data_IF_098364463581
#
_entry.id   IF_098364463581
#
_cell.length_a   1.000
_cell.length_b   1.000
_cell.length_c   1.000
_cell.angle_alpha   90.00
_cell.angle_beta   90.00
_cell.angle_gamma   90.00
#
_symmetry.space_group_name_H-M   'P 1'
#
loop_
_entity.id
_entity.type
_entity.pdbx_description
1 polymer ?
#
# COMPACT_ATOMS: atom_id res chain seq x y z
N UNK A 1 20.53 -17.46 24.08
CA UNK A 1 21.60 -17.54 23.28
C UNK A 1 20.84 -17.73 21.84
N UNK A 2 21.57 -16.70 21.60
CA UNK A 2 21.04 -16.27 19.78
C UNK A 2 22.00 -17.17 19.11
N UNK A 3 21.67 -17.00 18.15
CA UNK A 3 22.10 -18.53 16.85
C UNK A 3 23.29 -17.29 16.67
N UNK A 4 25.14 -17.95 16.98
CA UNK A 4 25.51 -16.82 16.95
C UNK A 4 25.98 -16.38 15.46
N UNK A 5 25.94 -15.06 15.32
CA UNK A 5 25.90 -14.32 13.58
C UNK A 5 24.33 -13.78 13.53
N UNK A 6 23.38 -14.58 13.51
CA UNK A 6 21.99 -14.16 13.13
C UNK A 6 21.00 -13.17 13.83
N UNK A 7 21.06 -12.14 13.16
CA UNK A 7 20.27 -11.33 13.71
C UNK A 7 18.38 -11.19 13.53
N UNK A 8 18.16 -11.86 14.72
CA UNK A 8 16.53 -12.38 14.13
C UNK A 8 15.89 -10.98 14.07
N UNK A 9 15.90 -10.42 14.80
CA UNK A 9 14.91 -8.88 14.80
C UNK A 9 15.25 -8.33 12.78
N UNK A 10 16.35 -7.89 12.63
CA UNK A 10 17.12 -7.62 11.73
C UNK A 10 15.78 -8.69 10.33
N UNK A 11 15.41 -9.64 10.02
CA UNK A 11 14.98 -10.57 9.28
C UNK A 11 13.51 -10.46 9.66
N UNK A 12 13.07 -10.00 10.93
CA UNK A 12 11.98 -10.23 11.04
C UNK A 12 11.28 -8.63 10.67
N UNK A 13 12.16 -7.55 10.27
CA UNK A 13 11.82 -6.41 9.71
C UNK A 13 11.47 -6.30 8.75
N UNK A 14 12.28 -7.37 7.59
CA UNK A 14 12.69 -7.30 6.74
C UNK A 14 11.39 -8.35 5.82
N UNK A 15 10.78 -9.26 6.95
CA UNK A 15 9.65 -9.92 6.81
C UNK A 15 8.44 -9.17 6.40
N UNK A 16 8.04 -8.14 7.83
CA UNK A 16 6.94 -7.58 7.61
C UNK A 16 7.15 -6.74 6.87
N UNK A 17 8.37 -5.79 6.38
CA UNK A 17 8.62 -4.78 5.30
C UNK A 17 8.12 -5.43 3.81
N UNK A 18 8.61 -6.61 3.76
CA UNK A 18 8.07 -7.45 2.48
C UNK A 18 6.60 -7.35 2.29
N UNK A 19 5.94 -8.06 3.62
CA UNK A 19 4.62 -8.24 3.84
C UNK A 19 3.76 -7.67 3.36
N UNK A 20 3.87 -5.52 4.02
CA UNK A 20 3.72 -4.37 3.86
C UNK A 20 3.57 -4.00 2.34
N UNK A 21 4.94 -4.51 1.71
CA UNK A 21 5.26 -3.72 0.57
C UNK A 21 4.11 -4.61 -0.41
N UNK A 22 3.93 -5.90 -0.15
CA UNK A 22 2.96 -6.94 -0.95
C UNK A 22 1.98 -6.49 -0.87
N UNK A 23 1.48 -5.94 0.62
CA UNK A 23 -0.56 -5.59 0.31
C UNK A 23 -0.25 -4.51 -0.24
N UNK A 24 0.38 -3.66 -0.42
CA UNK A 24 0.47 -2.33 -0.67
C UNK A 24 0.58 -1.79 -2.60
N UNK A 25 1.00 -3.11 -2.91
CA UNK A 25 0.85 -3.18 -4.28
C UNK A 25 -0.12 -4.05 -4.86
N UNK A 26 -0.35 -5.08 -3.93
CA UNK A 26 -1.58 -6.12 -4.15
C UNK A 26 -2.92 -5.53 -4.08
N UNK A 27 -3.49 -5.02 -2.76
CA UNK A 27 -4.41 -4.50 -2.97
C UNK A 27 -4.65 -2.95 -3.05
N UNK A 28 -3.57 -2.55 -2.81
CA UNK A 28 -3.38 -0.52 -3.95
C UNK A 28 -4.48 -0.80 -5.32
N UNK A 29 -3.83 -1.81 -5.77
CA UNK A 29 -4.43 -1.67 -7.43
C UNK A 29 -6.23 -1.96 -7.39
N UNK A 30 -6.45 -3.37 -6.38
CA UNK A 30 -7.90 -3.22 -6.40
C UNK A 30 -8.79 -2.06 -5.37
N UNK A 31 -7.92 -1.40 -4.69
CA UNK A 31 -8.49 -0.50 -3.84
C UNK A 31 -8.59 0.92 -5.07
N UNK A 32 -7.90 1.12 -5.74
CA UNK A 32 -7.95 1.75 -6.86
C UNK A 32 -8.67 1.61 -8.20
N UNK A 33 -8.85 0.39 -7.62
CA UNK A 33 -10.31 0.40 -8.98
C UNK A 33 -11.55 1.16 -8.44
N UNK A 34 -12.13 0.82 -6.97
CA UNK A 34 -12.75 1.53 -6.42
C UNK A 34 -13.16 2.82 -6.69
N UNK A 35 -11.55 3.50 -6.77
CA UNK A 35 -11.53 5.35 -6.34
C UNK A 35 -11.88 5.75 -7.85
N UNK A 36 -11.53 4.96 -8.70
CA UNK A 36 -11.14 5.08 -9.97
C UNK A 36 -13.03 4.93 -10.44
N UNK A 37 -13.74 4.24 -9.76
CA UNK A 37 -15.21 3.34 -9.90
C UNK A 37 -15.89 4.82 -10.80
N UNK A 38 -16.38 5.76 -9.93
CA UNK A 38 -17.00 6.81 -10.08
C UNK A 38 -16.72 7.48 -11.39
N UNK A 39 -15.49 7.76 -12.29
CA UNK A 39 -14.87 8.13 -13.66
C UNK A 39 -15.50 7.36 -14.17
N UNK A 40 -16.29 6.59 -14.21
CA UNK A 40 -16.52 4.70 -15.46
C UNK A 40 -18.37 5.08 -15.38
N UNK A 41 -19.19 5.55 -16.50
CA UNK A 41 -20.47 6.28 -16.79
C UNK A 41 -21.01 4.53 -16.49
N UNK A 42 -20.49 3.99 -17.65
CA UNK A 42 -20.85 2.70 -18.04
C UNK A 42 -20.84 1.66 -17.47
N UNK A 43 -22.50 0.98 -17.20
CA UNK A 43 -22.32 0.02 -15.75
C UNK A 43 -21.28 -1.59 -17.01
N UNK A 44 -21.44 -1.83 -17.99
CA UNK A 44 -20.66 -2.83 -18.17
C UNK A 44 -19.32 -2.64 -18.09
N UNK A 45 -18.68 -1.77 -18.37
CA UNK A 45 -17.30 -1.43 -18.03
C UNK A 45 -17.03 -1.46 -16.34
N UNK A 46 -17.99 -0.93 -15.51
CA UNK A 46 -17.93 -1.30 -14.31
C UNK A 46 -17.97 -2.64 -13.67
N UNK A 47 -18.77 -3.44 -14.33
CA UNK A 47 -18.39 -4.89 -14.11
C UNK A 47 -17.28 -5.70 -14.87
N UNK A 48 -16.74 -4.90 -15.29
CA UNK A 48 -15.63 -4.96 -16.16
C UNK A 48 -14.45 -5.20 -15.36
N UNK A 49 -14.32 -3.73 -15.13
CA UNK A 49 -13.35 -3.49 -13.57
C UNK A 49 -13.62 -4.13 -12.51
N UNK A 50 -14.64 -4.85 -12.27
CA UNK A 50 -14.65 -5.37 -10.85
C UNK A 50 -14.11 -6.82 -11.15
N UNK A 51 -14.82 -7.80 -12.23
CA UNK A 51 -14.20 -9.30 -12.71
C UNK A 51 -12.66 -9.30 -13.05
N UNK A 52 -11.86 -8.00 -12.94
CA UNK A 52 -10.59 -8.20 -13.32
C UNK A 52 -10.20 -8.33 -12.16
N UNK A 53 -10.42 -8.15 -10.69
CA UNK A 53 -10.03 -7.81 -9.20
C UNK A 53 -10.65 -9.13 -8.70
N UNK A 54 -12.19 -9.60 -8.93
CA UNK A 54 -12.69 -10.63 -8.40
C UNK A 54 -12.03 -11.46 -8.11
N UNK A 55 -11.03 -12.33 -8.72
CA UNK A 55 -10.40 -13.97 -8.55
C UNK A 55 -9.19 -13.48 -7.43
N UNK A 56 -8.89 -12.40 -7.38
CA UNK A 56 -7.82 -12.30 -6.47
C UNK A 56 -7.59 -11.31 -5.21
N UNK A 57 -8.73 -10.63 -5.13
CA UNK A 57 -8.76 -9.18 -3.99
C UNK A 57 -8.43 -10.19 -2.41
N UNK A 58 -9.16 -11.03 -2.34
CA UNK A 58 -9.27 -11.52 -1.59
C UNK A 58 -7.60 -12.37 -0.53
N UNK A 59 -6.92 -12.85 -1.72
CA UNK A 59 -5.16 -13.27 -1.65
C UNK A 59 -4.36 -11.84 -1.63
N UNK A 60 -5.05 -10.91 -1.89
CA UNK A 60 -4.24 -9.67 -2.01
C UNK A 60 -4.65 -9.30 -0.43
N UNK A 61 -5.87 -8.79 0.00
CA UNK A 61 -5.56 -8.77 1.67
C UNK A 61 -5.35 -9.48 2.70
N UNK A 62 -4.93 -10.66 2.26
CA UNK A 62 -4.06 -11.66 3.60
C UNK A 62 -2.76 -10.75 3.71
N UNK A 63 -2.44 -10.37 2.75
CA UNK A 63 -0.77 -9.91 3.22
C UNK A 63 -1.07 -8.25 4.20
N UNK A 64 -1.93 -8.01 4.66
CA UNK A 64 -2.10 -7.14 5.26
C UNK A 64 -2.15 -7.95 7.16
N UNK A 65 -3.16 -9.18 6.82
CA UNK A 65 -2.80 -9.71 8.46
C UNK A 65 -1.28 -10.59 8.51
N UNK A 66 -0.48 -10.78 7.14
CA UNK A 66 0.74 -11.36 7.76
C UNK A 66 1.53 -10.32 8.12
N UNK A 67 1.69 -9.14 8.03
CA UNK A 67 2.11 -7.79 8.12
C UNK A 67 2.01 -7.77 9.73
N UNK A 68 0.63 -7.42 10.13
CA UNK A 68 -0.16 -6.95 11.38
C UNK A 68 0.33 -8.62 12.31
N UNK A 69 0.18 -9.79 12.04
CA UNK A 69 0.25 -10.87 13.01
C UNK A 69 1.96 -10.95 13.27
N UNK A 70 2.97 -10.72 11.76
CA UNK A 70 4.32 -10.95 12.31
C UNK A 70 4.93 -9.36 13.08
N UNK A 71 3.78 -7.95 13.55
CA UNK A 71 4.55 -6.95 13.68
C UNK A 71 4.23 -7.73 15.56
N UNK A 72 2.67 -7.76 15.93
CA UNK A 72 2.49 -8.68 17.32
C UNK A 72 3.30 -9.90 17.43
N UNK A 73 3.86 -10.63 16.78
CA UNK A 73 4.62 -11.63 16.89
C UNK A 73 5.76 -11.02 17.72
N UNK A 74 6.49 -10.70 16.55
CA UNK A 74 8.34 -10.48 16.38
C UNK A 74 8.43 -9.24 17.29
N UNK A 75 7.42 -7.56 17.32
CA UNK A 75 8.03 -6.53 17.91
C UNK A 75 6.72 -6.01 18.49
N UNK A 76 6.27 -6.96 19.71
CA UNK A 76 4.90 -6.37 20.44
C UNK A 76 4.79 -5.23 21.21
N UNK A 77 5.76 -4.83 21.39
CA UNK A 77 6.37 -3.33 21.89
C UNK A 77 5.40 -2.23 20.75
N UNK A 78 6.16 -2.50 19.61
CA UNK A 78 5.91 -1.25 18.59
C UNK A 78 4.41 -1.28 17.95
N UNK A 79 3.82 -2.93 18.25
CA UNK A 79 2.18 -3.29 17.92
C UNK A 79 1.74 -2.95 19.19
N UNK A 80 2.04 -2.38 20.36
CA UNK A 80 1.17 -1.80 21.45
C UNK A 80 1.10 -0.21 21.37
N UNK A 81 2.29 -0.02 20.71
CA UNK A 81 2.69 1.56 20.93
C UNK A 81 1.95 2.09 19.60
N UNK A 82 2.06 1.16 18.40
CA UNK A 82 1.10 2.18 16.83
C UNK A 82 0.08 1.93 17.26
N UNK A 83 -0.57 0.55 17.63
CA UNK A 83 -2.14 0.37 17.74
C UNK A 83 -3.04 1.45 19.07
N UNK A 84 -2.08 1.76 19.95
CA UNK A 84 -2.64 2.89 21.05
C UNK A 84 -2.63 4.43 20.17
N UNK A 85 -1.71 4.58 19.57
CA UNK A 85 -1.53 5.95 18.47
C UNK A 85 -2.44 6.11 17.36
N UNK A 86 -2.61 4.87 16.72
CA UNK A 86 -3.70 4.81 15.62
C UNK A 86 -4.71 3.97 15.32
N UNK A 87 -5.38 3.93 16.51
CA UNK A 87 -6.64 2.67 16.54
C UNK A 87 -7.94 3.16 15.79
N UNK A 88 -8.23 4.57 15.88
CA UNK A 88 -9.44 5.40 15.00
C UNK A 88 -9.04 5.22 13.78
N UNK A 89 -7.94 5.46 13.09
CA UNK A 89 -7.75 5.49 11.36
C UNK A 89 -7.48 3.93 11.10
N UNK A 90 -7.40 3.16 11.67
CA UNK A 90 -7.35 2.00 11.51
C UNK A 90 -8.43 0.63 11.82
N UNK A 91 -9.38 1.32 12.46
CA UNK A 91 -10.98 0.87 12.72
C UNK A 91 -11.49 1.62 11.39
N UNK A 92 -11.48 2.60 11.55
CA UNK A 92 -11.94 3.11 9.80
C UNK A 92 -11.18 2.65 8.67
N UNK A 93 -10.03 2.56 8.32
CA UNK A 93 -9.39 1.64 7.45
C UNK A 93 -10.35 0.24 7.90
N UNK A 94 -10.45 -0.72 8.64
CA UNK A 94 -10.72 -1.68 8.64
C UNK A 94 -12.15 -1.73 8.21
N UNK A 95 -13.13 -1.02 8.84
CA UNK A 95 -14.61 -0.67 8.24
C UNK A 95 -14.56 -0.52 6.82
N UNK A 96 -13.73 0.12 6.20
CA UNK A 96 -13.83 0.48 5.03
C UNK A 96 -13.38 -0.52 4.11
N UNK A 97 -12.58 -1.50 4.33
CA UNK A 97 -12.01 -2.74 3.58
C UNK A 97 -13.51 -4.06 3.70
N UNK A 98 -13.99 -4.06 4.79
CA UNK A 98 -15.25 -4.65 4.95
C UNK A 98 -16.27 -4.08 4.06
N UNK A 99 -16.63 -2.61 3.66
CA UNK A 99 -17.49 -2.27 2.57
C UNK A 99 -17.31 -2.83 1.81
N UNK A 100 -15.66 -2.61 1.22
CA UNK A 100 -15.43 -2.82 -0.43
C UNK A 100 -15.27 -4.45 -0.30
N UNK A 101 -14.79 -5.50 0.41
CA UNK A 101 -15.25 -6.50 0.57
C UNK A 101 -16.44 -7.52 0.25
N UNK A 102 -17.14 -6.56 0.99
CA UNK A 102 -18.95 -7.14 0.41
C UNK A 102 -19.69 -6.65 -0.94
N UNK A 103 -19.07 -5.68 -0.64
CA UNK A 103 -19.38 -5.23 -2.37
C UNK A 103 -19.13 -6.14 -3.17
N UNK A 104 -17.94 -6.97 -3.64
CA UNK A 104 -18.09 -7.63 -4.56
C UNK A 104 -18.51 -8.78 -4.36
N UNK A 105 -18.89 -9.34 -3.28
CA UNK A 105 -20.14 -10.60 -3.56
C UNK A 105 -21.18 -10.25 -3.25
N UNK A 106 -22.17 -9.22 -3.09
CA UNK A 106 -23.43 -8.67 -3.60
C UNK A 106 -23.40 -8.04 -4.38
N UNK A 107 -22.97 -7.08 -5.01
CA UNK A 107 -23.34 -5.90 -6.48
C UNK A 107 -23.86 -7.50 -7.51
N UNK A 108 -23.38 -8.45 -7.62
CA UNK A 108 -23.41 -9.42 -8.65
C UNK A 108 -24.53 -9.92 -8.24
N UNK A 109 -25.30 -10.46 -7.41
CA UNK A 109 -26.36 -10.52 -6.61
C UNK A 109 -27.13 -9.90 -7.03
N UNK A 110 -27.11 -8.65 -6.61
CA UNK A 110 -28.36 -7.54 -6.51
C UNK A 110 -29.05 -7.38 -7.68
N UNK A 111 -30.47 -6.98 -7.07
CA UNK A 111 -31.31 -6.78 -8.22
C UNK A 111 -30.76 -5.33 -8.92
N UNK A 112 -30.96 -5.02 -10.42
CA UNK A 112 -30.55 -3.91 -11.15
C UNK A 112 -30.37 -2.65 -10.49
N UNK A 113 -32.15 -2.69 -9.43
CA UNK A 113 -32.55 -1.21 -8.87
C UNK A 113 -31.13 -1.18 -7.58
N UNK A 114 -30.84 -1.96 -7.15
CA UNK A 114 -29.66 -2.32 -6.25
C UNK A 114 -28.57 -1.97 -6.01
N UNK A 115 -27.56 -2.23 -7.16
CA UNK A 115 -26.53 -2.26 -7.79
C UNK A 115 -26.15 -1.16 -7.07
N UNK A 116 -26.50 0.09 -7.14
CA UNK A 116 -25.86 1.28 -6.64
C UNK A 116 -25.45 1.59 -5.46
N UNK A 117 -26.42 0.85 -4.74
CA UNK A 117 -25.86 1.08 -3.19
C UNK A 117 -24.61 -0.13 -3.02
N UNK A 118 -24.31 -0.97 -3.96
CA UNK A 118 -22.64 -1.96 -3.41
C UNK A 118 -21.55 -0.84 -4.18
N UNK A 119 -22.20 -0.18 -5.62
CA UNK A 119 -21.72 0.54 -5.92
C UNK A 119 -21.07 1.80 -5.46
N UNK A 120 -21.80 2.15 -4.31
CA UNK A 120 -21.42 3.09 -3.10
C UNK A 120 -20.61 2.49 -2.15
N UNK A 121 -20.71 1.73 -1.92
CA UNK A 121 -20.09 0.46 -0.60
C UNK A 121 -18.55 0.47 -1.58
N UNK A 122 -18.47 -0.15 -2.70
CA UNK A 122 -17.03 -0.31 -3.24
C UNK A 122 -16.35 0.71 -3.46
N UNK A 123 -16.60 2.44 -3.67
CA UNK A 123 -16.24 3.66 -3.38
C UNK A 123 -15.99 4.24 -2.56
N UNK A 124 -17.20 4.02 -1.58
CA UNK A 124 -16.96 4.58 -0.03
C UNK A 124 -15.59 3.94 0.95
N UNK A 125 -16.22 2.75 0.52
CA UNK A 125 -14.86 1.51 1.25
C UNK A 125 -13.65 1.67 0.70
N UNK A 126 -13.68 2.03 -0.13
CA UNK A 126 -11.76 2.36 -1.26
C UNK A 126 -11.21 3.00 -1.03
N UNK A 127 -12.09 4.08 -1.19
CA UNK A 127 -11.38 5.89 -0.30
C UNK A 127 -11.40 6.13 1.17
N UNK A 128 -12.40 5.25 1.91
CA UNK A 128 -12.05 5.19 3.21
C UNK A 128 -10.72 4.81 4.07
N UNK A 129 -10.67 3.55 2.96
CA UNK A 129 -9.69 2.23 3.57
C UNK A 129 -8.21 3.16 2.95
N UNK A 130 -8.48 3.67 1.92
CA UNK A 130 -6.96 4.10 1.07
C UNK A 130 -6.36 5.26 2.01
N UNK A 131 -7.84 6.10 2.39
CA UNK A 131 -7.22 7.47 3.20
C UNK A 131 -6.83 7.17 4.26
N UNK A 132 -7.57 6.63 4.74
CA UNK A 132 -7.33 5.98 6.44
C UNK A 132 -5.48 5.13 6.42
N UNK A 133 -5.29 4.49 5.58
CA UNK A 133 -3.84 3.83 5.28
C UNK A 133 -2.65 4.66 5.19
N UNK A 134 -2.69 6.05 4.31
CA UNK A 134 -2.18 7.22 4.09
C UNK A 134 -2.28 7.71 5.41
N UNK A 135 -3.14 8.28 6.06
CA UNK A 135 -3.24 8.57 7.81
C UNK A 135 -2.32 8.17 8.63
N UNK A 136 -2.52 6.80 8.42
CA UNK A 136 -1.79 5.84 9.32
C UNK A 136 0.06 6.11 8.65
N UNK A 137 0.44 6.12 7.48
CA UNK A 137 1.87 6.05 7.20
C UNK A 137 2.02 7.61 7.74
N UNK A 138 1.45 8.51 7.04
CA UNK A 138 2.13 10.30 7.52
C UNK A 138 2.08 10.34 9.01
N UNK A 139 1.15 10.17 9.90
CA UNK A 139 1.02 10.29 11.21
C UNK A 139 2.55 8.80 12.33
N UNK A 140 2.83 7.91 11.27
CA UNK A 140 3.69 7.36 11.57
C UNK A 140 5.22 7.88 11.36
N UNK A 141 5.26 8.71 10.29
CA UNK A 141 6.42 9.37 9.46
C UNK A 141 6.34 11.14 10.55
N UNK A 142 5.06 11.26 11.29
CA UNK A 142 5.51 12.41 11.33
C UNK A 142 5.98 12.37 13.25
N UNK A 143 6.01 10.70 13.26
CA UNK A 143 6.08 10.49 14.47
C UNK A 143 5.42 10.16 15.65
N UNK A 144 5.53 9.13 16.75
CA UNK A 144 4.74 8.72 17.35
C UNK A 144 5.63 8.59 19.18
N UNK A 145 4.36 10.15 19.53
CA UNK A 145 5.32 10.19 20.96
C UNK A 145 5.19 9.11 21.86
N UNK A 146 6.39 9.03 22.52
CA UNK A 146 6.61 7.74 23.65
C UNK A 146 7.33 7.81 24.76
N UNK A 147 6.86 8.09 25.98
CA UNK A 147 7.09 8.05 26.80
C UNK A 147 7.45 6.54 28.09
N UNK A 148 8.26 6.21 28.54
CA UNK A 148 8.25 5.14 29.35
C UNK A 148 7.95 3.73 28.91
N UNK A 149 8.20 3.77 27.54
CA UNK A 149 7.46 2.12 26.39
C UNK A 149 6.09 2.50 26.22
N UNK A 150 5.52 3.29 26.92
CA UNK A 150 3.53 3.91 26.19
C UNK A 150 3.56 4.53 25.14
N UNK A 151 2.68 4.93 24.22
CA UNK A 151 2.40 6.02 24.42
C UNK A 151 1.59 7.05 25.15
N UNK A 152 1.91 8.49 24.28
CA UNK A 152 2.05 9.41 25.43
C UNK A 152 1.43 10.54 24.52
N UNK A 153 0.70 10.26 23.40
CA UNK A 153 0.23 11.53 22.99
C UNK A 153 -1.55 11.33 22.98
N UNK A 154 -2.20 12.39 22.19
CA UNK A 154 -3.68 12.39 22.85
C UNK A 154 -4.20 11.14 21.28
N UNK A 155 -5.42 10.87 21.54
CA UNK A 155 -6.44 10.18 20.65
C UNK A 155 -6.45 10.68 19.07
N UNK A 156 -6.34 12.28 18.74
CA UNK A 156 -6.33 12.43 17.56
C UNK A 156 -5.13 13.31 17.06
N UNK A 157 -4.14 12.87 17.66
CA UNK A 157 -2.81 13.40 17.25
C UNK A 157 -2.34 13.10 15.71
N UNK A 158 -3.28 12.34 15.36
CA UNK A 158 -2.90 11.56 13.63
C UNK A 158 -3.76 12.29 13.21
N UNK A 159 -4.57 13.57 13.29
CA UNK A 159 -5.43 14.60 12.77
C UNK A 159 -4.90 15.69 12.44
N UNK A 160 -3.68 15.84 11.83
CA UNK A 160 -2.55 16.85 11.60
C UNK A 160 -2.55 17.43 10.12
N UNK A 161 -2.07 18.11 9.86
CA UNK A 161 -1.65 18.31 8.16
C UNK A 161 -1.58 17.58 7.27
N UNK A 162 -0.13 16.81 7.88
CA UNK A 162 0.84 16.23 7.21
C UNK A 162 -0.25 14.75 6.81
N UNK A 163 -0.65 13.93 7.93
CA UNK A 163 -1.25 12.81 7.72
C UNK A 163 -1.88 12.67 6.88
N UNK A 164 -3.15 13.97 6.97
CA UNK A 164 -4.01 14.26 5.72
C UNK A 164 -3.73 14.57 4.83
N UNK A 165 -2.68 15.27 4.70
CA UNK A 165 -1.97 15.00 3.28
C UNK A 165 -1.02 13.73 2.67
N UNK A 166 -0.70 12.80 3.58
CA UNK A 166 -0.04 11.91 3.21
C UNK A 166 -1.45 10.80 2.47
N UNK A 167 -2.61 10.79 3.01
CA UNK A 167 -4.10 10.02 3.04
C UNK A 167 -4.34 10.47 1.44
N UNK A 168 -4.60 11.74 1.34
CA UNK A 168 -4.83 12.25 -0.07
C UNK A 168 -3.92 11.95 -1.28
N UNK A 169 -2.51 11.95 -0.84
CA UNK A 169 -1.30 11.14 -1.51
C UNK A 169 -1.75 9.65 -1.71
N UNK A 170 -1.83 9.17 -1.05
CA UNK A 170 -2.04 7.38 -1.25
C UNK A 170 -3.28 7.73 -2.21
N UNK A 171 -4.53 8.00 -1.80
CA UNK A 171 -5.31 8.11 -3.22
C UNK A 171 -5.24 8.56 -4.44
N UNK A 172 -3.81 9.05 -4.68
CA UNK A 172 -3.49 9.42 -5.99
C UNK A 172 -2.58 8.22 -6.13
N UNK A 173 -2.15 7.59 -5.53
CA UNK A 173 -1.24 6.43 -5.94
C UNK A 173 -1.75 5.38 -6.24
N UNK A 174 -2.54 5.08 -5.69
CA UNK A 174 -3.68 3.66 -5.52
C UNK A 174 -4.26 4.00 -6.80
N UNK A 175 -5.24 5.16 -7.38
CA UNK A 175 -5.79 5.54 -8.89
C UNK A 175 -4.98 5.20 -9.61
N UNK A 176 -3.35 5.45 -9.84
CA UNK A 176 -2.25 5.22 -10.04
C UNK A 176 -2.29 4.12 -10.69
N UNK A 177 -1.97 3.40 -9.39
CA UNK A 177 -1.78 1.41 -9.76
C UNK A 177 -3.13 1.08 -10.65
N UNK A 178 -4.16 1.51 -10.05
CA UNK A 178 -5.56 0.64 -10.88
C UNK A 178 -5.82 1.40 -12.46
N UNK A 179 -5.24 2.43 -12.69
CA UNK A 179 -5.49 2.72 -13.99
C UNK A 179 -4.45 2.19 -14.50
N UNK A 180 -3.36 2.02 -14.21
CA UNK A 180 -2.44 1.32 -14.94
C UNK A 180 -2.44 -0.06 -14.98
N UNK A 181 -2.95 -1.18 -13.89
CA UNK A 181 -3.77 -2.25 -13.63
C UNK A 181 -4.29 -2.44 -15.02
N UNK A 182 -5.64 -1.70 -15.24
CA UNK A 182 -6.50 -1.45 -16.25
C UNK A 182 -6.06 -1.66 -17.76
N UNK A 183 -5.15 -0.97 -17.75
CA UNK A 183 -4.24 -0.82 -19.21
C UNK A 183 -3.51 -2.56 -19.53
N UNK A 184 -3.62 -2.99 -18.25
CA UNK A 184 -2.95 -4.67 -18.52
C UNK A 184 -4.46 -5.63 -18.43
N UNK A 185 -5.36 -5.00 -18.23
CA UNK A 185 -6.70 -6.55 -17.89
C UNK A 185 -7.52 -5.75 -18.79
N UNK A 186 -7.67 -4.94 -19.82
CA UNK A 186 -8.89 -4.87 -20.27
C UNK A 186 -8.32 -3.90 -22.02
N UNK A 187 -9.48 -3.84 -22.73
CA UNK A 187 -9.52 -3.44 -23.80
C UNK A 187 -10.28 -2.47 -24.52
N UNK A 188 -10.05 -1.84 -25.40
CA UNK A 188 -11.04 -1.13 -26.41
C UNK A 188 -11.69 0.36 -25.44
N UNK A 189 -12.65 0.66 -25.19
CA UNK A 189 -12.98 1.52 -24.26
C UNK A 189 -12.27 2.25 -23.56
N UNK A 190 -12.58 1.23 -22.41
CA UNK A 190 -11.95 1.23 -20.94
C UNK A 190 -10.55 1.58 -21.16
N UNK A 191 -9.80 0.81 -21.97
CA UNK A 191 -8.51 1.04 -21.92
C UNK A 191 -8.00 2.05 -22.31
N UNK A 192 -8.72 3.01 -23.15
CA UNK A 192 -8.32 4.50 -23.57
C UNK A 192 -8.71 5.62 -23.02
N UNK A 193 -9.93 4.96 -22.11
CA UNK A 193 -10.23 6.03 -20.76
C UNK A 193 -8.87 5.97 -19.41
N UNK A 194 -8.64 4.90 -19.46
CA UNK A 194 -7.84 4.66 -18.47
C UNK A 194 -6.18 5.18 -18.79
N UNK A 195 -5.86 4.96 -19.88
CA UNK A 195 -4.93 5.72 -20.67
C UNK A 195 -4.78 7.27 -20.37
N UNK A 196 -5.95 7.56 -20.28
CA UNK A 196 -6.39 9.28 -20.41
C UNK A 196 -6.21 9.67 -18.76
N UNK A 197 -6.86 8.94 -17.98
CA UNK A 197 -6.56 9.59 -16.51
C UNK A 197 -5.13 9.05 -16.19
N UNK A 198 -4.37 8.19 -16.54
CA UNK A 198 -3.21 7.74 -15.59
C UNK A 198 -2.43 8.73 -15.80
N UNK A 199 -2.19 9.53 -17.17
CA UNK A 199 -1.29 10.79 -17.30
C UNK A 199 -1.54 11.85 -16.18
N UNK A 200 -2.75 12.57 -15.97
CA UNK A 200 -2.65 12.70 -15.30
C UNK A 200 -2.61 12.65 -13.26
N UNK A 201 -3.11 11.55 -13.02
CA UNK A 201 -2.02 10.50 -11.97
C UNK A 201 -0.88 10.82 -11.85
N UNK A 202 -0.31 10.57 -13.01
CA UNK A 202 0.97 10.24 -12.96
C UNK A 202 1.81 11.62 -12.77
N UNK A 203 1.32 12.70 -13.14
CA UNK A 203 1.99 14.18 -12.45
C UNK A 203 1.53 14.60 -10.95
N UNK A 204 0.07 14.15 -10.84
CA UNK A 204 -0.77 14.65 -9.38
C UNK A 204 0.24 13.90 -8.40
N UNK A 205 0.39 12.60 -8.81
CA UNK A 205 1.85 12.09 -7.59
C UNK A 205 2.99 12.69 -7.67
N UNK A 206 3.43 13.01 -9.01
CA UNK A 206 5.00 13.61 -8.96
C UNK A 206 4.81 14.95 -8.20
N UNK A 207 3.99 15.62 -8.24
CA UNK A 207 3.68 16.84 -7.58
C UNK A 207 3.51 16.03 -5.82
N UNK A 208 2.72 15.65 -5.52
CA UNK A 208 2.15 15.29 -4.38
C UNK A 208 3.67 14.40 -3.48
N UNK A 209 4.70 13.51 -4.45
CA UNK A 209 5.83 12.90 -3.91
C UNK A 209 7.02 14.45 -3.55
N UNK A 210 7.29 15.38 -4.63
CA UNK A 210 8.13 16.33 -4.41
C UNK A 210 7.40 17.39 -2.94
N UNK A 211 5.66 17.52 -2.85
CA UNK A 211 5.81 18.18 -1.76
C UNK A 211 6.03 17.26 0.07
N UNK A 212 5.91 16.00 -0.20
CA UNK A 212 6.74 15.08 0.11
C UNK A 212 7.99 15.27 1.07
N UNK A 213 8.56 15.16 -0.06
CA UNK A 213 10.00 15.21 -0.21
C UNK A 213 11.38 16.39 0.17
N UNK A 214 9.93 17.51 0.16
CA UNK A 214 10.56 18.85 0.64
C UNK A 214 9.86 18.97 2.27
N UNK A 215 8.60 18.60 2.62
CA UNK A 215 7.85 18.81 4.01
C UNK A 215 8.58 17.97 5.44
N UNK A 216 8.56 16.33 4.65
CA UNK A 216 9.24 15.42 5.72
C UNK A 216 10.55 16.25 6.77
N UNK A 217 11.67 16.24 5.88
CA UNK A 217 12.36 16.99 6.80
C UNK A 217 12.54 18.41 7.23
N UNK A 218 11.43 19.31 6.89
CA UNK A 218 11.07 20.40 8.03
C UNK A 218 10.40 19.84 8.90
N UNK A 219 9.88 18.82 8.62
CA UNK A 219 8.91 18.52 10.58
C UNK A 219 10.28 17.62 11.15
N UNK A 220 11.31 16.84 10.89
CA UNK A 220 11.98 16.30 11.38
C UNK A 220 13.70 16.37 10.75
N UNK A 221 14.08 17.22 11.60
CA UNK A 221 15.65 17.60 11.39
C UNK A 221 16.80 16.63 11.06
N UNK A 222 16.57 15.62 11.79
CA UNK A 222 17.42 14.36 11.86
C UNK A 222 16.80 13.53 10.98
N UNK A 223 15.95 13.35 9.70
CA UNK A 223 15.84 12.95 8.54
C UNK A 223 16.22 13.87 7.58
N UNK A 224 16.36 15.08 7.56
CA UNK A 224 17.00 15.62 7.05
C UNK A 224 18.60 15.68 7.13
N UNK A 225 18.95 15.81 8.11
CA UNK A 225 20.30 15.40 8.10
C UNK A 225 20.82 13.74 7.48
N UNK A 226 20.07 13.21 7.44
CA UNK A 226 19.94 11.36 7.29
C UNK A 226 20.57 11.60 5.52
N UNK A 227 19.43 12.75 4.74
CA UNK A 227 19.01 11.92 3.95
C UNK A 227 20.53 13.07 2.97
N UNK A 228 20.87 14.39 3.82
CA UNK A 228 21.80 15.14 3.15
C UNK A 228 23.42 14.99 4.23
N UNK A 229 23.97 14.13 4.52
CA UNK A 229 24.82 13.42 5.01
C UNK A 229 25.95 12.53 3.62
N UNK A 230 26.85 12.90 3.58
CA UNK A 230 27.93 12.76 2.51
C UNK A 230 27.60 11.17 1.86
N UNK A 231 27.19 10.18 2.04
CA UNK A 231 27.07 8.79 1.80
C UNK A 231 25.69 9.07 1.84
N UNK A 232 24.81 8.87 2.19
CA UNK A 232 23.61 8.78 2.38
C UNK A 232 22.98 10.02 1.06
N UNK A 233 23.35 10.70 1.14
CA UNK A 233 22.64 11.57 -0.16
C UNK A 233 23.16 11.03 -1.52
N UNK A 234 23.99 10.44 -1.92
CA UNK A 234 23.90 9.33 -2.99
C UNK A 234 23.00 8.70 -3.03
N UNK A 235 22.64 7.71 -2.02
CA UNK A 235 21.39 7.15 -1.71
C UNK A 235 20.16 7.73 -2.31
N UNK A 236 19.38 8.40 -1.26
CA UNK A 236 18.74 9.32 -2.02
C UNK A 236 18.31 10.42 -3.17
N UNK A 237 19.68 10.79 -3.25
CA UNK A 237 19.58 11.18 -5.25
C UNK A 237 19.51 10.30 -5.80
N UNK A 238 19.73 9.33 -6.23
CA UNK A 238 19.53 8.10 -6.73
C UNK A 238 18.37 7.55 -6.85
N UNK A 239 17.59 7.23 -5.54
CA UNK A 239 16.20 7.14 -5.81
C UNK A 239 15.54 8.34 -6.22
N UNK A 240 15.66 9.68 -6.30
CA UNK A 240 14.95 10.69 -7.11
C UNK A 240 15.13 10.47 -8.60
N UNK A 241 16.52 10.19 -8.46
CA UNK A 241 16.70 9.96 -10.36
C UNK A 241 15.99 8.58 -11.03
N UNK A 242 15.93 7.36 -10.11
CA UNK A 242 15.07 6.59 -10.53
C UNK A 242 13.76 6.74 -10.49
N UNK A 243 13.42 7.22 -9.79
CA UNK A 243 11.92 7.81 -9.89
C UNK A 243 11.65 8.85 -11.19
N UNK A 244 12.61 9.51 -11.60
CA UNK A 244 12.10 10.49 -12.31
C UNK A 244 12.47 9.58 -13.83
N UNK A 245 13.49 8.69 -13.86
CA UNK A 245 13.24 7.68 -15.18
C UNK A 245 12.07 7.20 -15.31
N UNK A 246 11.51 6.40 -14.03
CA UNK A 246 10.41 5.48 -13.90
C UNK A 246 8.86 6.32 -14.64
N UNK A 247 8.88 7.91 -14.01
CA UNK A 247 7.98 8.70 -14.61
C UNK A 247 8.15 8.67 -15.68
N UNK A 248 9.29 9.16 -16.73
CA UNK A 248 9.51 9.22 -18.08
C UNK A 248 9.11 7.68 -18.96
N UNK A 249 9.80 6.93 -18.24
CA UNK A 249 9.51 5.28 -19.04
C UNK A 249 8.00 5.39 -19.09
N UNK A 250 7.09 5.98 -17.48
CA UNK A 250 5.47 5.39 -17.52
C UNK A 250 5.06 6.50 -18.57
N UNK A 251 5.39 7.35 -18.86
CA UNK A 251 4.80 8.50 -19.75
C UNK A 251 4.50 8.25 -21.07
N UNK A 252 6.26 7.97 -21.52
CA UNK A 252 6.85 6.91 -22.67
C UNK A 252 5.80 6.30 -23.36
N UNK A 253 5.48 5.14 -21.98
CA UNK A 253 4.75 3.64 -22.55
C UNK A 253 3.27 3.95 -22.84
N UNK A 254 2.66 5.00 -22.68
CA UNK A 254 1.37 5.22 -22.16
C UNK A 254 1.26 5.70 -24.27
N UNK A 255 2.17 5.66 -24.74
CA UNK A 255 1.92 5.98 -26.51
C UNK A 255 1.62 4.26 -27.19
N UNK A 256 2.01 3.26 -26.46
CA UNK A 256 1.93 2.12 -26.96
C UNK A 256 0.46 1.47 -26.47
N UNK A 257 -0.09 1.07 -27.35
CA UNK A 257 -1.50 -0.16 -26.57
C UNK A 257 -1.22 -1.22 -26.39
N UNK A 258 -1.75 -2.13 -25.46
CA UNK A 258 -1.45 -3.35 -24.89
C UNK A 258 -0.45 -3.13 -24.27
N UNK A 259 0.37 -2.42 -23.79
CA UNK A 259 1.46 -2.66 -22.96
C UNK A 259 1.54 -2.54 -21.70
N UNK A 260 2.31 -3.81 -20.91
CA UNK A 260 2.54 -4.02 -19.55
C UNK A 260 3.58 -3.00 -18.56
N UNK A 261 4.10 -2.57 -19.62
CA UNK A 261 5.18 -1.21 -18.77
C UNK A 261 4.71 -0.12 -18.09
N UNK A 262 2.85 0.78 -18.54
CA UNK A 262 2.60 1.44 -17.70
C UNK A 262 2.50 0.62 -15.79
N UNK A 263 1.95 -0.19 -15.89
CA UNK A 263 1.67 -1.02 -14.61
C UNK A 263 3.07 -1.51 -14.06
N UNK A 264 3.69 -1.84 -14.55
CA UNK A 264 5.62 -2.13 -14.15
C UNK A 264 6.17 -0.74 -13.65
N UNK A 265 6.16 0.12 -14.47
CA UNK A 265 6.81 1.25 -14.11
C UNK A 265 5.99 2.40 -12.60
N UNK A 266 4.63 2.39 -12.59
CA UNK A 266 4.02 2.39 -11.71
C UNK A 266 4.43 1.45 -10.35
N UNK A 267 4.53 0.30 -10.57
CA UNK A 267 5.41 -0.64 -9.33
C UNK A 267 6.62 -0.47 -8.99
N UNK A 268 7.46 0.34 -10.22
CA UNK A 268 8.68 0.62 -9.47
C UNK A 268 8.69 2.09 -8.67
N UNK A 269 7.98 3.03 -9.77
CA UNK A 269 7.40 3.97 -8.61
C UNK A 269 7.00 3.91 -7.43
N UNK A 270 6.13 2.98 -6.97
CA UNK A 270 5.57 2.93 -5.58
C UNK A 270 6.74 2.18 -4.91
N UNK A 271 7.43 1.09 -4.68
CA UNK A 271 8.91 0.34 -4.59
C UNK A 271 9.43 1.38 -4.18
N UNK A 272 10.21 2.40 -5.03
CA UNK A 272 11.47 3.56 -4.76
C UNK A 272 10.90 4.24 -3.61
N UNK A 273 9.25 5.05 -3.95
CA UNK A 273 8.66 5.41 -2.52
C UNK A 273 8.50 4.88 -1.56
N UNK A 274 8.39 3.65 -1.58
CA UNK A 274 8.79 2.75 -0.01
C UNK A 274 9.80 2.55 0.53
N UNK A 275 10.81 2.73 -0.44
CA UNK A 275 12.53 2.13 -0.07
C UNK A 275 12.70 3.68 0.52
N UNK A 276 12.39 4.78 -0.17
CA UNK A 276 12.72 6.43 0.38
C UNK A 276 11.84 6.13 2.37
N UNK A 277 10.83 5.59 2.32
CA UNK A 277 10.16 5.73 3.64
C UNK A 277 10.89 4.96 4.47
N UNK A 278 11.55 3.67 4.23
CA UNK A 278 12.04 2.84 5.24
C UNK A 278 13.49 3.24 5.34
N UNK A 279 14.07 4.11 4.66
CA UNK A 279 15.48 4.68 4.67
C UNK A 279 15.39 5.81 5.22
N UNK A 280 14.29 6.72 5.72
CA UNK A 280 13.78 7.61 6.05
C UNK A 280 14.02 7.51 7.80
N UNK A 281 13.17 5.78 8.15
CA UNK A 281 12.33 5.92 9.43
C UNK A 281 14.08 4.64 10.16
N UNK A 282 14.23 4.21 9.38
CA UNK A 282 15.50 3.06 9.82
C UNK A 282 16.39 4.26 10.68
N UNK A 283 16.83 3.33 11.85
CA UNK A 283 16.85 1.97 12.33
C UNK A 283 15.35 2.13 13.58
N UNK A 284 14.61 3.22 13.39
CA UNK A 284 13.42 2.90 14.06
C UNK A 284 11.75 2.02 13.62
N UNK A 285 11.74 1.09 14.73
CA UNK A 285 10.31 0.67 14.06
C UNK A 285 8.68 1.27 14.97
N UNK A 286 9.10 2.24 15.75
CA UNK A 286 8.44 3.64 16.44
C UNK A 286 9.10 4.81 16.32
N UNK A 287 8.91 5.92 14.94
CA UNK A 287 9.96 6.61 15.15
C UNK A 287 9.53 7.66 15.88
N UNK A 288 10.38 8.72 16.44
CA UNK A 288 11.74 8.60 16.31
C UNK A 288 11.86 7.68 17.69
N UNK A 289 11.46 7.13 18.42
CA UNK A 289 11.62 6.88 19.75
C UNK A 289 11.86 5.40 20.10
N UNK A 290 11.51 5.04 19.13
CA UNK A 290 11.77 3.02 19.74
C UNK A 290 12.44 2.46 18.03
N UNK A 291 13.75 1.68 18.61
CA UNK A 291 14.58 1.17 18.11
C UNK A 291 14.10 -0.35 17.39
N UNK A 292 14.10 -0.87 15.88
CA UNK A 292 13.92 -2.32 15.61
C UNK A 292 14.18 -3.44 16.71
N UNK A 293 15.07 -3.49 17.30
CA UNK A 293 16.13 -3.89 18.51
C UNK A 293 15.19 -4.39 20.04
N UNK A 294 14.99 -2.66 20.19
CA UNK A 294 14.35 -2.64 21.81
C UNK A 294 13.00 -2.93 21.53
N UNK A 295 12.29 -3.35 20.09
CA UNK A 295 11.03 -3.71 20.20
C UNK A 295 10.54 -4.91 20.27
N UNK A 296 12.27 -5.92 20.09
CA UNK A 296 11.88 -7.23 19.95
C UNK A 296 11.58 -7.50 21.26
N UNK A 297 10.61 -8.83 20.31
CA UNK A 297 10.56 -10.28 21.32
C UNK A 297 11.13 -11.07 21.93
N UNK A 298 11.70 -11.54 22.56
CA UNK A 298 13.24 -12.87 22.74
C UNK A 298 13.25 -13.60 21.79
N UNK A 299 14.06 -13.94 21.70
CA UNK A 299 15.07 -14.56 20.39
C UNK A 299 14.42 -15.92 20.24
N UNK A 300 13.87 -16.35 21.34
CA UNK A 300 13.35 -17.91 21.48
C UNK A 300 12.09 -17.99 20.73
N UNK A 301 11.20 -16.58 21.33
CA UNK A 301 9.69 -16.23 20.46
C UNK A 301 10.12 -15.78 19.22
N UNK A 302 11.13 -15.14 18.89
CA UNK A 302 11.15 -14.72 17.23
C UNK A 302 11.90 -16.26 16.41
N UNK A 303 12.47 -17.02 17.02
CA UNK A 303 12.75 -17.91 16.13
C UNK A 303 12.17 -19.32 15.98
N UNK A 304 10.83 -19.37 17.10
CA UNK A 304 9.65 -20.25 16.92
C UNK A 304 8.80 -19.75 15.45
N UNK A 305 8.05 -18.35 15.70
CA UNK A 305 7.47 -18.05 14.82
C UNK A 305 8.27 -17.70 13.26
N UNK A 306 9.31 -17.76 13.18
CA UNK A 306 10.04 -17.64 12.33
C UNK A 306 10.08 -19.10 11.20
N UNK A 307 10.23 -20.29 12.13
CA UNK A 307 10.30 -21.39 11.90
C UNK A 307 8.98 -21.94 11.05
N UNK A 308 7.96 -21.28 11.82
CA UNK A 308 6.34 -21.56 11.05
C UNK A 308 6.27 -20.59 9.68
N UNK A 309 6.80 -19.29 9.79
CA UNK A 309 6.60 -18.69 8.87
C UNK A 309 7.59 -19.24 7.90
N UNK A 310 8.42 -19.59 7.75
CA UNK A 310 9.37 -20.19 6.61
C UNK A 310 8.27 -21.44 5.93
N UNK A 311 7.44 -21.40 6.84
CA UNK A 311 7.51 -22.59 5.77
C UNK A 311 5.87 -22.34 5.08
N UNK A 312 4.67 -20.98 6.00
CA UNK A 312 4.11 -20.54 4.99
C UNK A 312 4.00 -19.46 4.07
N UNK A 313 5.04 -18.87 4.52
CA UNK A 313 5.42 -17.58 3.18
C UNK A 313 5.30 -18.17 1.92
N UNK A 314 6.26 -19.43 1.61
CA UNK A 314 6.45 -20.05 0.32
C UNK A 314 5.50 -20.12 -0.48
N UNK A 315 4.33 -20.86 0.68
CA UNK A 315 2.76 -21.63 0.15
C UNK A 315 2.00 -20.58 -0.14
N UNK A 316 2.08 -19.14 0.26
CA UNK A 316 1.73 -18.17 0.60
C UNK A 316 1.97 -17.32 -1.61
N UNK A 317 3.23 -17.29 -1.42
CA UNK A 317 3.76 -16.72 -2.62
C UNK A 317 3.58 -18.03 -3.80
N UNK A 318 3.49 -18.95 -3.62
CA UNK A 318 3.04 -19.91 -4.80
C UNK A 318 1.53 -20.13 -5.35
N UNK A 319 0.86 -19.85 -4.06
CA UNK A 319 -0.76 -19.66 -4.63
C UNK A 319 -0.89 -18.24 -4.84
N UNK A 320 -0.29 -17.46 -4.68
CA UNK A 320 -0.55 -16.12 -5.24
C UNK A 320 -0.15 -16.16 -6.70
N UNK A 321 1.41 -16.41 -6.74
CA UNK A 321 2.24 -16.38 -8.48
C UNK A 321 0.78 -17.73 -9.14
N UNK A 322 0.43 -18.69 -8.97
CA UNK A 322 -0.72 -19.56 -9.03
C UNK A 322 -1.94 -19.24 -9.15
N UNK A 323 -2.96 -18.08 -8.92
CA UNK A 323 -3.77 -16.92 -9.02
C UNK A 323 -3.79 -16.22 -9.94
N UNK A 324 -2.26 -15.28 -10.06
CA UNK A 324 -2.40 -14.58 -11.19
C UNK A 324 -2.29 -15.03 -12.44
N UNK A 325 -1.36 -15.91 -12.59
CA UNK A 325 -0.81 -16.72 -13.32
C UNK A 325 -2.42 -17.68 -14.01
N UNK A 326 -3.74 -17.76 -13.59
CA UNK A 326 -4.69 -18.82 -14.14
C UNK A 326 -5.58 -17.50 -14.32
N UNK A 327 -5.13 -16.27 -13.46
CA UNK A 327 -6.17 -15.57 -13.95
C UNK A 327 -5.55 -13.85 -15.20
N UNK A 328 -4.64 -14.51 -15.59
CA UNK A 328 -3.58 -13.73 -16.46
C UNK A 328 -4.04 -13.15 -17.40
N UNK A 329 -5.21 -13.30 -17.99
CA UNK A 329 -6.39 -12.75 -19.40
C UNK A 329 -7.04 -11.59 -19.20
N UNK A 330 -7.13 -11.16 -20.21
CA UNK A 330 -7.63 -9.69 -20.38
C UNK A 330 -9.51 -9.90 -19.98
N UNK A 331 -10.08 -9.36 -19.47
CA UNK A 331 -11.48 -9.72 -19.11
C UNK A 331 -12.39 -8.59 -20.41
N UNK A 332 -13.26 -9.29 -20.76
CA UNK A 332 -14.62 -8.60 -21.32
C UNK A 332 -15.89 -8.32 -21.16
N UNK A 333 -16.51 -7.35 -21.76
CA UNK A 333 -17.76 -7.48 -21.73
C UNK A 333 -18.58 -9.16 -21.62
N UNK A 334 -19.05 -9.49 -20.79
CA UNK A 334 -19.91 -11.06 -20.80
C UNK A 334 -19.36 -11.90 -19.90
N UNK A 335 -17.60 -11.45 -19.60
CA UNK A 335 -16.60 -12.56 -19.04
C UNK A 335 -17.54 -12.60 -17.31
N UNK A 336 -18.10 -13.14 -17.08
CA UNK A 336 -18.51 -13.24 -15.51
C UNK A 336 -17.63 -13.80 -14.43
N UNK A 337 -17.46 -13.42 -13.25
CA UNK A 337 -16.41 -14.44 -12.25
C UNK A 337 -18.23 -15.15 -11.28
N UNK A 338 -18.03 -16.63 -12.05
CA UNK A 338 -19.03 -17.35 -11.52
C UNK A 338 -18.23 -18.81 -10.29
#
# INVERSE_FOLDING_TARGET
>A
MGIQGIDLSLIWGVIIAFGVMMYVIMDGFDLGLGILFPLIPDRQERDVMMNTVAPVWDGNETWLILGGAALYGAFPLAYSVILEALYLPLIFMLAGLIFRGVAFEFRFKASPEKRHIWDMAFIGGSLLATFCQGIVIGAYIAGIPVVNRQFAGGTLDWLSAFPLFCGFGLIVAYALLGSTWLLVKTEGMLESRMRHYTRPLAFTLTAVVAVLCVWTPMLHPEIATRWFTHAHTVVFGGLLILGVLALFGLLRSLRHYHSHWPFVLTLVLVFLGYIGLAFSIWPNIVPPSISLWEAASPPSSQLFILIGTLFILPIILMYTCWSYYVFRGKVRIGDGYH
#
